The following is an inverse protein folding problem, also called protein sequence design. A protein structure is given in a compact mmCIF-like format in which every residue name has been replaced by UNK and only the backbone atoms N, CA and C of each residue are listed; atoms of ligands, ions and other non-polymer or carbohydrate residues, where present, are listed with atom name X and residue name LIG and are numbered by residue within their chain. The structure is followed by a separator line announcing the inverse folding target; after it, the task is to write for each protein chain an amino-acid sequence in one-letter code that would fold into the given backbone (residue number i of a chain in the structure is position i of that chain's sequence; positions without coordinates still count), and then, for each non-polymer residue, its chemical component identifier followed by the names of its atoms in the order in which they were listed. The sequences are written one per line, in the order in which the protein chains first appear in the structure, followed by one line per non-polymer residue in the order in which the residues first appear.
data_IF_722417565896
#
_entry.id   IF_722417565896
#
_cell.length_a   1.000
_cell.length_b   1.000
_cell.length_c   1.000
_cell.angle_alpha   90.00
_cell.angle_beta   90.00
_cell.angle_gamma   90.00
#
_symmetry.space_group_name_H-M   'P 1'
#
loop_
_entity.id
_entity.type
_entity.pdbx_description
1 polymer ?
#
# COMPACT_ATOMS: atom_id res chain seq x y z
N UNK A 1 4.94 -12.00 15.90
CA UNK A 1 4.73 -12.28 14.35
C UNK A 1 5.72 -13.33 13.51
N UNK A 2 5.66 -13.66 12.82
CA UNK A 2 6.55 -14.87 11.65
C UNK A 2 6.92 -14.26 11.13
N UNK A 3 7.98 -14.54 10.47
CA UNK A 3 8.88 -13.07 9.91
C UNK A 3 8.21 -13.41 8.55
N UNK A 4 8.25 -12.23 7.41
CA UNK A 4 7.54 -12.06 6.63
C UNK A 4 8.20 -13.19 5.45
N UNK A 5 9.02 -13.62 5.46
CA UNK A 5 10.00 -14.36 4.98
C UNK A 5 9.20 -15.93 4.63
N UNK A 6 8.79 -16.18 5.67
CA UNK A 6 8.28 -16.87 6.20
C UNK A 6 6.39 -17.27 5.98
N UNK A 7 5.98 -15.97 5.45
CA UNK A 7 4.50 -15.90 4.74
C UNK A 7 4.42 -16.24 3.37
N UNK A 8 3.26 -16.31 3.17
CA UNK A 8 2.82 -16.45 1.59
C UNK A 8 3.60 -15.56 0.74
N UNK A 9 3.32 -14.12 1.22
CA UNK A 9 4.07 -12.87 0.23
C UNK A 9 5.26 -12.83 0.09
N UNK A 10 5.95 -13.53 1.15
CA UNK A 10 7.68 -13.51 0.60
C UNK A 10 7.66 -14.61 -0.56
N UNK A 11 6.84 -15.48 -0.98
CA UNK A 11 6.95 -16.21 -2.32
C UNK A 11 6.09 -15.05 -3.49
N UNK A 12 7.11 -15.18 -4.14
CA UNK A 12 6.85 -14.28 -5.50
C UNK A 12 5.81 -15.23 -6.48
N UNK A 13 5.40 -16.29 -5.98
CA UNK A 13 4.44 -16.86 -7.25
C UNK A 13 3.22 -16.53 -6.38
N UNK A 14 3.11 -16.31 -5.39
CA UNK A 14 1.60 -16.41 -4.69
C UNK A 14 1.35 -14.84 -4.92
N UNK A 15 2.38 -13.62 -5.23
CA UNK A 15 1.94 -12.18 -5.19
C UNK A 15 1.89 -12.22 -6.48
N UNK A 16 2.36 -12.90 -7.78
CA UNK A 16 1.82 -13.10 -8.58
C UNK A 16 0.25 -13.53 -8.86
N UNK A 17 0.12 -14.79 -8.37
CA UNK A 17 -1.47 -15.25 -8.37
C UNK A 17 -2.17 -14.55 -7.53
N UNK A 18 -2.18 -14.05 -6.54
CA UNK A 18 -2.79 -12.50 -6.16
C UNK A 18 -3.58 -11.75 -7.09
N UNK A 19 -2.52 -10.89 -7.75
CA UNK A 19 -2.82 -10.12 -8.85
C UNK A 19 -3.48 -10.25 -9.71
N UNK A 20 -3.10 -11.67 -10.25
CA UNK A 20 -4.13 -11.96 -11.49
C UNK A 20 -6.14 -12.89 -11.37
N UNK A 21 -5.81 -13.08 -9.64
CA UNK A 21 -7.21 -13.89 -8.97
C UNK A 21 -7.06 -12.94 -7.87
N UNK A 22 -6.72 -11.66 -7.67
CA UNK A 22 -7.41 -11.12 -6.25
C UNK A 22 -9.14 -10.93 -5.68
N UNK A 23 -9.85 -11.16 -7.01
CA UNK A 23 -11.48 -11.25 -7.65
C UNK A 23 -11.98 -12.43 -7.01
N UNK A 24 -11.29 -13.57 -7.06
CA UNK A 24 -11.54 -15.20 -6.50
C UNK A 24 -11.79 -15.36 -5.05
N UNK A 25 -10.10 -14.59 -4.05
CA UNK A 25 -10.10 -14.73 -3.15
C UNK A 25 -11.16 -13.65 -2.20
N UNK A 26 -11.82 -12.76 -2.97
CA UNK A 26 -12.16 -11.31 -2.30
C UNK A 26 -13.46 -10.97 -3.07
N UNK A 27 -14.40 -11.90 -2.53
CA UNK A 27 -16.06 -11.61 -3.46
C UNK A 27 -16.34 -10.24 -3.47
N UNK A 28 -16.21 -9.42 -2.08
CA UNK A 28 -17.01 -8.47 -2.21
C UNK A 28 -16.05 -7.15 -2.15
N UNK A 29 -14.98 -7.65 -2.90
CA UNK A 29 -13.72 -6.28 -3.19
C UNK A 29 -14.02 -4.66 -3.29
N UNK A 30 -14.71 -5.31 -4.76
CA UNK A 30 -15.02 -4.09 -5.25
C UNK A 30 -16.12 -3.06 -4.21
N UNK A 31 -17.05 -4.10 -3.63
CA UNK A 31 -17.94 -3.09 -2.67
C UNK A 31 -16.93 -2.43 -1.41
N UNK A 32 -16.19 -3.40 -0.86
CA UNK A 32 -14.93 -2.63 -0.05
C UNK A 32 -14.05 -1.53 -0.31
N UNK A 33 -13.81 -1.63 -1.55
CA UNK A 33 -13.21 -0.24 -2.59
C UNK A 33 -14.33 0.96 -2.65
N UNK A 34 -15.55 0.69 -3.09
CA UNK A 34 -16.44 1.85 -3.26
C UNK A 34 -16.60 2.60 -1.67
N UNK A 35 -17.03 1.66 -0.89
CA UNK A 35 -17.20 2.25 0.91
C UNK A 35 -15.78 3.05 1.15
N UNK A 36 -14.62 2.54 1.15
CA UNK A 36 -13.22 3.44 1.17
C UNK A 36 -13.17 4.57 0.41
N UNK A 37 -13.84 4.90 -0.72
CA UNK A 37 -13.80 5.78 -1.26
C UNK A 37 -14.58 6.89 -1.11
N UNK A 38 -15.89 6.47 -0.98
CA UNK A 38 -16.83 7.02 -0.23
C UNK A 38 -16.50 7.73 0.86
N UNK A 39 -15.81 6.73 2.09
CA UNK A 39 -15.31 7.52 3.30
C UNK A 39 -14.52 8.22 3.23
N UNK A 40 -13.34 8.28 2.34
CA UNK A 40 -12.06 9.40 2.12
C UNK A 40 -13.62 10.59 1.33
N UNK A 41 -13.99 10.90 0.26
CA UNK A 41 -14.76 11.74 -0.12
C UNK A 41 -15.33 12.28 0.53
N UNK A 42 -15.93 11.95 1.52
CA UNK A 42 -17.40 12.89 2.56
C UNK A 42 -16.42 13.00 3.89
N UNK A 43 -15.48 12.41 4.32
CA UNK A 43 -15.07 12.32 5.90
C UNK A 43 -13.27 12.92 5.77
N UNK A 44 -12.26 12.55 4.91
CA UNK A 44 -11.39 12.50 5.11
C UNK A 44 -10.53 13.81 4.64
N UNK A 45 -10.55 13.43 3.26
CA UNK A 45 -10.16 14.87 2.76
C UNK A 45 -8.86 15.13 2.45
N UNK A 46 -7.71 14.44 3.54
CA UNK A 46 -6.36 14.82 3.33
C UNK A 46 -5.44 14.74 2.37
N UNK A 47 -4.59 15.88 2.61
CA UNK A 47 -3.97 16.03 1.72
C UNK A 47 -2.39 14.77 1.82
N UNK A 48 -2.14 14.34 2.66
CA UNK A 48 -1.26 12.64 2.79
C UNK A 48 -1.78 11.76 3.26
N UNK A 49 -1.03 10.97 2.20
CA UNK A 49 -1.62 9.87 2.33
C UNK A 49 -0.70 8.72 2.76
N UNK A 50 -0.62 7.53 3.39
CA UNK A 50 0.24 6.80 4.02
C UNK A 50 -0.69 5.23 3.48
N UNK A 51 -0.16 4.27 2.74
CA UNK A 51 -0.65 3.22 2.05
C UNK A 51 -0.13 1.92 2.26
N UNK A 52 -0.32 1.54 4.01
CA UNK A 52 0.16 0.38 3.84
C UNK A 52 -0.32 -1.30 3.45
N UNK A 53 1.07 -2.12 3.26
CA UNK A 53 0.56 -3.10 2.43
C UNK A 53 -0.35 -2.69 1.02
N UNK A 54 0.53 -2.04 0.57
CA UNK A 54 -0.36 -1.13 -0.75
C UNK A 54 -0.44 -2.11 -1.94
N UNK A 55 0.15 -3.35 -1.64
CA UNK A 55 0.32 -4.21 -2.92
C UNK A 55 0.49 -3.97 -4.18
N UNK A 56 -0.37 -3.84 -5.35
CA UNK A 56 -0.22 -3.52 -6.67
C UNK A 56 -0.72 -2.02 -6.71
N UNK A 57 -1.03 -1.48 -5.49
CA UNK A 57 -0.86 0.16 -5.54
C UNK A 57 -3.22 0.51 -5.56
N UNK A 58 -3.81 -0.69 -6.26
CA UNK A 58 -5.34 -0.47 -6.78
C UNK A 58 -5.77 0.62 -5.80
N UNK A 59 -5.48 0.57 -4.31
CA UNK A 59 -6.61 1.67 -3.10
C UNK A 59 -5.84 2.86 -4.33
N UNK A 60 -4.58 2.70 -3.48
CA UNK A 60 -3.75 4.33 -4.25
C UNK A 60 -5.08 4.90 -5.34
N UNK A 61 -4.58 4.16 -6.67
CA UNK A 61 -5.16 4.70 -7.29
C UNK A 61 -6.80 4.99 -7.41
N UNK A 62 -7.17 4.51 -6.84
CA UNK A 62 -8.45 4.75 -6.51
C UNK A 62 -8.56 6.18 -6.18
N UNK A 63 -7.49 6.39 -4.60
CA UNK A 63 -7.75 7.52 -3.93
C UNK A 63 -7.18 9.00 -4.97
N UNK A 64 -5.80 8.61 -5.96
CA UNK A 64 -6.23 9.72 -6.93
C UNK A 64 -6.92 10.44 -7.92
N UNK A 65 -7.86 8.89 -7.96
CA UNK A 65 -8.84 9.81 -9.02
C UNK A 65 -10.06 10.47 -8.56
N UNK A 66 -10.05 10.53 -7.09
CA UNK A 66 -11.24 10.81 -6.25
C UNK A 66 -10.32 12.58 -6.09
N UNK A 67 -9.42 12.23 -5.48
CA UNK A 67 -8.10 13.58 -5.36
C UNK A 67 -7.38 13.64 -5.82
N UNK A 68 -6.76 14.24 -6.92
CA UNK A 68 -5.54 14.45 -7.98
C UNK A 68 -3.91 15.04 -7.04
N UNK A 69 -4.57 15.46 -6.04
CA UNK A 69 -3.85 16.61 -4.95
C UNK A 69 -2.96 15.83 -3.90
N UNK A 70 -3.21 14.21 -3.78
CA UNK A 70 -3.03 13.19 -2.38
C UNK A 70 -1.39 13.59 -2.69
N UNK A 71 -0.92 13.41 -1.62
CA UNK A 71 0.77 13.14 -1.90
C UNK A 71 0.80 11.92 -0.61
N UNK A 72 1.11 10.54 -1.96
CA UNK A 72 0.86 9.44 -1.71
C UNK A 72 2.14 9.03 -0.78
N UNK A 73 2.40 8.55 -0.10
CA UNK A 73 3.69 6.85 0.54
C UNK A 73 3.37 5.54 0.31
N UNK A 74 3.46 4.81 -0.32
CA UNK A 74 3.43 3.20 -0.52
C UNK A 74 4.31 2.46 0.21
N UNK A 75 3.76 1.29 1.39
CA UNK A 75 4.55 0.73 1.94
C UNK A 75 4.34 -0.91 1.23
N UNK A 76 4.91 -1.85 1.21
CA UNK A 76 4.86 -2.80 0.97
C UNK A 76 6.02 -3.86 1.17
N UNK A 77 5.72 -5.56 1.48
CA UNK A 77 6.88 -6.16 1.90
C UNK A 77 7.64 -6.62 0.62
N UNK A 78 6.79 -6.82 -0.13
CA UNK A 78 6.67 -8.04 -2.01
C UNK A 78 7.81 -7.16 -2.69
N UNK A 79 8.39 -7.08 -3.23
CA UNK A 79 9.33 -6.28 -4.28
C UNK A 79 8.31 -6.39 -5.45
N UNK A 80 7.51 -7.39 -6.03
CA UNK A 80 6.95 -7.60 -7.04
C UNK A 80 5.47 -6.80 -6.85
N UNK A 81 5.00 -7.21 -5.71
CA UNK A 81 3.76 -5.75 -5.60
C UNK A 81 4.47 -4.52 -5.91
N UNK A 82 5.37 -3.71 -5.04
CA UNK A 82 6.11 -2.54 -5.42
C UNK A 82 5.95 -2.25 -6.52
N UNK A 83 7.02 -3.51 -7.60
CA UNK A 83 7.09 -3.21 -8.83
C UNK A 83 5.71 -3.22 -10.14
N UNK A 84 4.59 -3.58 -9.39
CA UNK A 84 3.07 -3.35 -9.74
C UNK A 84 2.64 -2.26 -9.45
N UNK A 85 2.74 -1.81 -8.41
CA UNK A 85 2.45 -0.55 -8.00
C UNK A 85 2.66 0.82 -8.66
N UNK A 86 4.52 0.58 -8.86
CA UNK A 86 5.05 1.71 -9.44
C UNK A 86 4.32 1.92 -11.02
N UNK A 87 4.25 0.64 -11.55
CA UNK A 87 3.87 0.79 -12.85
C UNK A 87 2.34 1.52 -13.32
N UNK A 88 1.51 0.64 -12.23
CA UNK A 88 0.54 1.33 -11.94
C UNK A 88 0.15 2.69 -11.90
N UNK A 89 1.01 3.13 -10.86
CA UNK A 89 1.04 4.80 -10.08
C UNK A 89 1.81 5.59 -11.05
N UNK A 90 2.82 4.99 -12.31
CA UNK A 90 3.29 6.03 -13.06
C UNK A 90 3.09 7.37 -13.60
N UNK A 91 1.67 7.52 -13.80
CA UNK A 91 0.97 9.29 -14.16
C UNK A 91 0.87 9.88 -12.69
N UNK A 92 0.99 9.15 -11.45
CA UNK A 92 0.31 10.20 -10.25
C UNK A 92 1.77 10.93 -9.60
N UNK A 93 1.59 11.14 -8.61
CA UNK A 93 2.75 12.58 -7.98
C UNK A 93 2.67 11.31 -6.24
N UNK A 94 3.31 10.48 -6.89
CA UNK A 94 3.74 9.77 -6.09
C UNK A 94 4.93 9.59 -5.10
N UNK A 95 5.29 9.91 -3.62
CA UNK A 95 6.23 11.19 -3.02
C UNK A 95 7.37 9.90 -2.07
N UNK A 96 6.36 8.47 -2.78
CA UNK A 96 7.80 7.47 -2.31
C UNK A 96 7.11 6.01 -2.58
N UNK A 97 8.27 5.10 -2.46
CA UNK A 97 8.24 3.71 -2.39
C UNK A 97 8.79 2.71 -1.37
N UNK A 98 8.41 2.24 -0.30
CA UNK A 98 9.11 1.98 0.48
C UNK A 98 9.01 0.56 0.81
N UNK A 99 9.82 -0.12 0.47
CA UNK A 99 10.27 -1.55 1.09
C UNK A 99 10.64 -2.37 2.62
N UNK A 100 9.37 -2.35 2.61
CA UNK A 100 9.75 -3.00 4.66
C UNK A 100 8.44 -3.50 4.59
N UNK A 101 8.65 -4.90 5.61
CA UNK A 101 7.73 -5.84 6.14
C UNK A 101 7.13 -4.88 7.31
N UNK A 102 5.83 -5.75 7.37
CA UNK A 102 5.20 -5.31 8.99
C UNK A 102 5.89 -5.27 9.91
N UNK A 103 6.60 -6.48 10.33
CA UNK A 103 7.15 -6.22 11.65
C UNK A 103 8.06 -5.05 11.71
N UNK A 104 8.92 -4.71 10.16
CA UNK A 104 9.80 -3.76 10.62
C UNK A 104 8.85 -2.23 10.60
N UNK A 105 7.68 -2.24 10.19
CA UNK A 105 7.01 -1.17 10.25
C UNK A 105 7.08 -0.84 11.71
N UNK A 106 6.44 -1.85 12.58
CA UNK A 106 6.33 -1.66 13.79
C UNK A 106 7.03 -1.45 14.76
N UNK A 107 8.53 -2.21 14.17
CA UNK A 107 9.62 -2.12 14.92
C UNK A 107 10.26 -0.47 14.55
N UNK A 108 10.06 0.08 13.77
CA UNK A 108 10.53 1.60 12.91
C UNK A 108 9.56 2.48 13.83
N UNK A 109 8.14 1.93 14.46
CA UNK A 109 7.28 2.86 15.68
C UNK A 109 7.99 2.96 16.59
N UNK A 110 9.04 1.90 17.10
CA UNK A 110 9.49 2.07 18.34
C UNK A 110 10.48 3.23 18.70
N UNK A 111 11.45 3.58 16.84
CA UNK A 111 12.66 4.03 16.98
C UNK A 111 12.46 5.44 16.66
N UNK A 112 11.26 6.03 16.03
CA UNK A 112 10.60 7.20 15.65
C UNK A 112 9.67 7.68 15.65
N UNK A 113 8.64 6.76 16.20
CA UNK A 113 7.05 7.42 16.58
C UNK A 113 6.31 6.75 15.50
N UNK A 114 5.19 7.40 15.62
CA UNK A 114 3.47 7.06 14.36
C UNK A 114 4.21 7.71 13.30
N UNK A 115 4.94 8.52 12.83
CA UNK A 115 5.45 9.16 12.19
C UNK A 115 6.45 9.41 11.62
N UNK A 116 7.43 8.60 11.90
CA UNK A 116 8.75 7.81 11.60
C UNK A 116 8.62 7.22 9.94
N UNK A 117 7.73 6.86 9.34
CA UNK A 117 7.45 6.55 8.02
C UNK A 117 7.33 7.26 7.19
N UNK A 118 6.85 8.64 7.20
CA UNK A 118 6.83 9.61 6.78
C UNK A 118 8.49 10.30 6.50
N UNK A 119 9.42 9.68 6.90
CA UNK A 119 10.76 10.63 6.90
C UNK A 119 11.32 9.90 5.53
N UNK A 120 11.23 8.41 5.33
CA UNK A 120 11.73 8.48 4.07
C UNK A 120 13.88 7.42 4.45
N UNK A 121 14.11 7.55 5.20
CA UNK A 121 15.37 7.67 5.86
C UNK A 121 15.44 6.40 6.44
N UNK A 122 16.04 5.59 5.28
CA UNK A 122 16.63 4.50 5.74
C UNK A 122 18.49 5.42 6.59
N UNK A 123 18.67 4.57 7.80
CA UNK A 123 19.54 4.62 8.18
C UNK A 123 20.27 3.30 8.24
#
# INVERSE_FOLDING_TARGET
MAKFEESRWGETEYAQEYQDHSQHFLPERNTHFEILASFYQHFVQKKRVLDLGCGDGIISERLFLIDPHIQLVAVDGSEEMLSAAQKRLAVYDVENFIKMPFEDIIACHYRYGLFGIYSGRKL
#
